data_IF_744793043452
#
_entry.id   IF_744793043452
#
_cell.length_a   1.000
_cell.length_b   1.000
_cell.length_c   1.000
_cell.angle_alpha   90.00
_cell.angle_beta   90.00
_cell.angle_gamma   90.00
#
_symmetry.space_group_name_H-M   'P 1'
#
loop_
_entity.id
_entity.type
_entity.pdbx_description
1 polymer ?
#
# COMPACT_ATOMS: atom_id res chain seq x y z
N UNK A 1 -4.89 14.17 -21.33
CA UNK A 1 -5.16 13.82 -20.00
C UNK A 1 -4.51 12.57 -19.92
N UNK A 2 -3.67 12.04 -19.42
CA UNK A 2 -3.24 10.95 -19.41
C UNK A 2 -3.71 9.96 -18.64
N UNK A 3 -4.24 8.84 -18.90
CA UNK A 3 -5.22 7.41 -18.22
C UNK A 3 -4.41 7.50 -16.88
N UNK A 4 -4.87 7.83 -15.70
CA UNK A 4 -4.80 7.69 -14.28
C UNK A 4 -5.12 6.47 -13.57
N UNK A 5 -4.40 5.78 -12.84
CA UNK A 5 -5.15 5.00 -11.25
C UNK A 5 -4.77 4.63 -10.29
N UNK A 6 -5.21 4.06 -9.47
CA UNK A 6 -3.78 3.89 -7.89
C UNK A 6 -3.89 2.39 -7.89
N UNK A 7 -2.90 2.02 -7.34
CA UNK A 7 -2.51 1.07 -6.86
C UNK A 7 -2.33 0.87 -5.23
N UNK A 8 -2.86 -0.45 -4.53
CA UNK A 8 -1.76 -0.44 -3.35
C UNK A 8 -0.52 -1.71 -3.20
N UNK A 9 0.49 -1.33 -2.55
CA UNK A 9 1.21 -2.38 -2.24
C UNK A 9 1.03 -2.89 -0.26
N UNK A 10 1.41 -4.10 0.30
CA UNK A 10 1.13 -4.26 1.64
C UNK A 10 2.82 -4.36 2.27
N UNK A 11 2.89 -4.20 3.18
CA UNK A 11 4.15 -5.21 3.59
C UNK A 11 3.69 -5.64 5.33
N UNK A 12 4.00 -6.52 5.72
CA UNK A 12 3.60 -6.58 7.07
C UNK A 12 4.57 -6.89 8.22
N UNK A 13 4.46 -6.46 9.47
CA UNK A 13 5.60 -6.68 10.16
C UNK A 13 5.11 -6.65 11.51
N UNK A 14 6.03 -6.79 12.63
CA UNK A 14 5.63 -7.11 14.04
C UNK A 14 5.55 -6.12 14.64
N UNK A 15 3.97 -5.68 15.13
CA UNK A 15 3.66 -4.99 16.12
C UNK A 15 4.76 -4.87 17.26
N UNK A 16 4.99 -5.36 17.72
CA UNK A 16 6.08 -4.86 18.76
C UNK A 16 6.91 -3.88 18.73
N UNK A 17 7.64 -3.85 17.04
CA UNK A 17 8.17 -2.92 16.99
C UNK A 17 7.95 -1.99 16.09
N UNK A 18 6.37 -1.54 16.09
CA UNK A 18 5.69 -0.23 15.95
C UNK A 18 6.21 1.13 15.69
N UNK A 19 6.87 1.20 17.31
CA UNK A 19 8.16 2.45 17.40
C UNK A 19 9.51 2.48 17.37
N UNK A 20 10.13 1.43 16.45
CA UNK A 20 11.17 1.73 15.66
C UNK A 20 11.43 2.19 14.20
N UNK A 21 11.38 3.20 14.08
CA UNK A 21 11.04 3.75 12.80
C UNK A 21 12.11 3.62 12.03
N UNK A 22 13.05 2.88 12.39
CA UNK A 22 13.89 2.30 10.47
C UNK A 22 12.94 1.05 10.30
N UNK A 23 12.49 0.43 11.41
CA UNK A 23 11.99 -0.80 11.06
C UNK A 23 10.68 -0.91 10.12
N UNK A 24 10.21 0.50 10.93
CA UNK A 24 8.69 0.75 9.56
C UNK A 24 9.16 1.45 8.51
N UNK A 25 10.08 2.25 8.58
CA UNK A 25 10.77 3.06 7.12
C UNK A 25 11.31 1.63 6.14
N UNK A 26 11.51 0.49 6.68
CA UNK A 26 12.03 -0.79 5.89
C UNK A 26 10.37 -1.47 5.30
N UNK A 27 9.66 -1.61 5.88
CA UNK A 27 8.58 -1.46 5.78
C UNK A 27 7.59 -1.44 4.97
N UNK A 28 8.14 0.41 4.42
CA UNK A 28 7.44 1.21 3.87
C UNK A 28 8.25 1.09 2.35
N UNK A 29 9.46 0.64 2.24
CA UNK A 29 10.12 0.25 1.21
C UNK A 29 9.97 -0.78 0.51
N UNK A 30 9.40 -1.89 1.23
CA UNK A 30 8.61 -3.02 0.84
C UNK A 30 7.55 -3.28 -0.13
N UNK A 31 6.41 -2.20 0.97
CA UNK A 31 5.22 -1.79 0.62
C UNK A 31 5.29 -0.89 -0.60
N UNK A 32 5.82 -0.26 -1.17
CA UNK A 32 6.14 0.51 -2.35
C UNK A 32 7.24 -0.50 -3.34
N UNK A 33 7.74 -0.69 -2.69
CA UNK A 33 8.36 -2.30 -4.22
C UNK A 33 7.05 -3.21 -4.35
N UNK A 34 6.21 -3.61 -3.64
CA UNK A 34 5.04 -4.69 -4.12
C UNK A 34 4.13 -3.74 -4.70
N UNK A 35 3.78 -2.45 -4.37
CA UNK A 35 3.22 -1.77 -5.24
C UNK A 35 4.07 -1.73 -6.41
N UNK A 36 4.99 -1.43 -6.42
CA UNK A 36 5.89 -1.64 -8.07
C UNK A 36 5.79 -2.51 -8.67
N UNK A 37 6.21 -3.93 -7.97
CA UNK A 37 6.04 -5.31 -9.24
C UNK A 37 4.68 -5.01 -9.56
N UNK A 38 3.59 -4.97 -9.25
CA UNK A 38 2.17 -5.03 -9.25
C UNK A 38 1.98 -4.05 -10.13
N UNK A 39 2.59 -3.14 -10.45
CA UNK A 39 2.30 -1.87 -11.61
C UNK A 39 2.86 -2.66 -12.57
N UNK A 40 4.01 -2.82 -12.62
CA UNK A 40 4.90 -4.27 -13.51
C UNK A 40 4.12 -4.45 -14.13
N UNK A 41 3.55 -5.79 -13.04
CA UNK A 41 2.72 -6.64 -13.70
C UNK A 41 1.56 -6.74 -14.83
N UNK A 42 1.22 -5.22 -14.44
CA UNK A 42 -0.34 -5.00 -14.82
C UNK A 42 0.37 -3.89 -16.49
N UNK A 43 1.62 -3.72 -16.53
CA UNK A 43 1.94 -3.23 -17.64
C UNK A 43 1.71 -1.45 -17.58
N UNK A 44 1.88 -1.00 -16.34
CA UNK A 44 1.55 0.45 -16.06
C UNK A 44 2.71 0.98 -15.34
N UNK A 45 2.95 1.89 -15.17
CA UNK A 45 4.22 3.03 -14.31
C UNK A 45 3.56 3.48 -13.38
N UNK A 46 4.61 3.29 -12.14
CA UNK A 46 4.25 4.31 -11.25
C UNK A 46 4.31 6.10 -11.28
N UNK A 47 3.84 6.77 -10.42
CA UNK A 47 4.13 7.94 -10.91
C UNK A 47 5.24 8.42 -9.55
N UNK A 48 5.96 8.69 -9.76
CA UNK A 48 6.97 9.29 -8.88
C UNK A 48 6.62 10.10 -7.97
N UNK A 49 6.51 10.15 -6.61
CA UNK A 49 6.45 11.00 -5.69
C UNK A 49 5.10 10.88 -5.10
N UNK A 50 4.66 10.09 -5.33
CA UNK A 50 3.09 9.60 -5.43
C UNK A 50 2.90 9.01 -3.93
N UNK A 51 3.43 8.08 -3.51
CA UNK A 51 3.16 7.22 -2.77
C UNK A 51 3.00 8.02 -1.18
N UNK A 52 1.90 7.27 -0.82
CA UNK A 52 1.07 7.58 0.36
C UNK A 52 1.06 6.08 1.57
N UNK A 53 1.39 6.44 2.23
CA UNK A 53 2.00 5.37 3.06
C UNK A 53 0.57 5.45 4.32
N UNK A 54 -0.04 4.14 4.88
CA UNK A 54 -0.43 4.06 5.82
C UNK A 54 -0.12 3.05 7.22
N UNK A 55 0.32 3.30 8.27
CA UNK A 55 0.59 2.01 9.54
C UNK A 55 -0.98 1.92 9.93
N UNK A 56 -1.12 0.42 9.89
CA UNK A 56 -1.98 -0.41 10.57
C UNK A 56 -1.22 -0.85 11.91
N UNK A 57 -1.88 -0.86 13.01
CA UNK A 57 -2.05 -1.59 13.96
C UNK A 57 -3.16 -2.30 14.11
N UNK A 58 -2.52 -3.49 14.92
CA UNK A 58 -4.12 -4.46 15.61
C UNK A 58 -4.73 -3.79 16.69
N UNK A 59 -4.12 -2.96 17.58
CA UNK A 59 -4.21 -2.12 18.74
C UNK A 59 -5.32 -0.96 18.34
N UNK A 60 -4.85 -0.28 17.09
CA UNK A 60 -5.87 1.28 17.02
C UNK A 60 -6.39 1.42 15.60
N UNK A 61 -6.52 0.44 14.81
CA UNK A 61 -7.31 0.49 14.11
C UNK A 61 -8.65 -0.27 13.51
N UNK A 62 -9.93 0.70 13.45
CA UNK A 62 -11.25 0.08 13.03
C UNK A 62 -11.61 -0.44 11.82
N UNK A 63 -10.13 -1.28 11.54
CA UNK A 63 -9.84 -1.74 10.39
C UNK A 63 -10.03 -3.62 11.16
N UNK A 64 -11.08 -4.22 10.84
CA UNK A 64 -10.51 -5.70 10.77
C UNK A 64 -10.27 -6.51 9.95
N UNK A 65 -8.60 -6.38 9.90
CA UNK A 65 -7.40 -6.83 9.37
C UNK A 65 -7.95 -8.41 9.01
N UNK A 66 -8.99 -9.11 8.79
CA UNK A 66 -9.62 -9.99 8.53
C UNK A 66 -8.13 -11.40 8.06
N UNK A 67 -7.50 -10.72 7.50
CA UNK A 67 -6.54 -11.12 6.78
C UNK A 67 -4.83 -11.14 7.31
N UNK A 68 -4.77 -10.34 8.47
CA UNK A 68 -3.78 -10.57 9.25
C UNK A 68 -4.12 -10.24 11.11
N UNK A 69 -4.71 -10.54 11.83
CA UNK A 69 -4.82 -10.18 13.05
C UNK A 69 -3.83 -10.50 13.52
N UNK A 70 -2.98 -9.14 14.88
CA UNK A 70 -1.91 -9.21 15.25
C UNK A 70 -0.78 -8.48 14.32
N UNK A 71 -1.03 -8.17 13.79
CA UNK A 71 0.45 -7.54 12.97
C UNK A 71 0.65 -5.98 12.89
N UNK A 72 1.51 -5.54 12.60
CA UNK A 72 1.48 -3.82 11.80
C UNK A 72 1.77 -4.45 10.22
N UNK A 73 1.00 -3.52 9.99
CA UNK A 73 0.81 -3.87 8.68
C UNK A 73 0.95 -2.48 7.80
N UNK A 74 1.80 -2.21 7.31
CA UNK A 74 2.06 -0.87 6.15
C UNK A 74 1.14 -0.90 5.02
N UNK A 75 0.35 -0.22 4.03
CA UNK A 75 0.06 0.34 3.07
C UNK A 75 0.65 1.20 2.38
N UNK A 76 1.07 0.77 1.51
CA UNK A 76 1.21 2.25 0.16
C UNK A 76 0.45 2.16 -1.10
N UNK A 77 -0.18 3.64 -0.85
CA UNK A 77 -1.15 4.29 -2.11
C UNK A 77 -0.31 4.40 -2.82
N UNK A 78 0.10 4.51 -4.34
CA UNK A 78 0.85 5.50 -5.34
C UNK A 78 -0.17 4.96 -6.32
N UNK A 79 0.19 6.51 -7.12
CA UNK A 79 -0.43 6.79 -8.14
C UNK A 79 -0.20 6.15 -9.85
N UNK A 80 -0.64 5.56 -10.63
CA UNK A 80 -0.42 4.78 -12.13
C UNK A 80 -0.66 5.25 -13.00
N UNK A 81 0.00 5.17 -14.07
CA UNK A 81 -0.06 5.94 -15.36
C UNK A 81 0.38 4.93 -16.67
N UNK A 82 -0.24 5.49 -17.78
CA UNK A 82 0.18 4.06 -18.67
C UNK A 82 -1.29 3.23 -19.15
N UNK A 83 -1.45 2.90 -20.53
CA UNK A 83 -2.58 1.83 -21.11
C UNK A 83 -3.37 0.77 -19.72
N UNK A 84 -4.55 1.04 -19.45
CA UNK A 84 -5.75 0.40 -18.56
C UNK A 84 -5.03 0.59 -17.11
N UNK A 85 -4.60 2.00 -16.90
CA UNK A 85 -4.15 2.25 -15.62
C UNK A 85 -5.75 2.89 -15.11
N UNK A 86 -6.64 3.64 -16.13
CA UNK A 86 -7.86 4.55 -15.64
C UNK A 86 -8.75 2.75 -15.44
N UNK A 87 -8.55 2.27 -15.29
CA UNK A 87 -9.24 1.02 -14.94
C UNK A 87 -8.65 0.38 -13.69
N UNK A 88 -7.65 0.36 -12.83
CA UNK A 88 -6.91 0.44 -11.49
C UNK A 88 -7.54 1.44 -10.70
N UNK A 89 -8.55 1.02 -9.69
CA UNK A 89 -8.85 1.30 -8.86
C UNK A 89 -8.69 0.87 -7.36
N UNK A 90 -7.77 2.00 -6.58
CA UNK A 90 -7.69 1.33 -4.92
C UNK A 90 -8.86 0.73 -4.53
N UNK A 91 -10.01 0.03 -4.62
CA UNK A 91 -11.18 -0.06 -3.68
C UNK A 91 -10.32 -0.99 -2.74
N UNK A 92 -10.21 -0.04 -1.46
CA UNK A 92 -9.79 -0.93 -0.26
C UNK A 92 -11.54 -0.74 0.75
N UNK A 93 -11.84 -1.49 1.50
CA UNK A 93 -13.13 -1.55 2.14
C UNK A 93 -13.55 -0.05 2.50
N UNK A 94 -14.34 0.99 1.40
CA UNK A 94 -15.18 1.98 2.09
C UNK A 94 -15.89 1.71 3.06
N UNK A 95 -15.80 1.57 4.27
CA UNK A 95 -16.71 1.61 5.44
C UNK A 95 -18.12 2.08 4.57
N UNK A 96 -18.75 0.57 4.59
CA UNK A 96 -20.71 0.81 4.70
C UNK A 96 -20.95 0.08 5.47
#
# INVERSE_FOLDING_TARGET
MGNTGTLFGWAFGDPAREGDGTYVDGLQGEALRNATETAKAKHVTVVAGSEVFTVLSGDDSLVELDNAPGRLVVRCTVHVEGPGAEKLRAEGPMNG
#
